data_IF_133730749851
#
_entry.id   IF_133730749851
#
_cell.length_a   1.000
_cell.length_b   1.000
_cell.length_c   1.000
_cell.angle_alpha   90.00
_cell.angle_beta   90.00
_cell.angle_gamma   90.00
#
_symmetry.space_group_name_H-M   'P 1'
#
loop_
_entity.id
_entity.type
_entity.pdbx_description
1 polymer ?
#
# COMPACT_ATOMS: atom_id res chain seq x y z
N UNK A 1 -5.22 -11.35 -19.19
CA UNK A 1 -4.44 -11.16 -17.94
C UNK A 1 -4.99 -11.51 -16.23
N UNK A 2 -5.18 -11.94 -15.98
CA UNK A 2 -5.50 -11.98 -14.33
C UNK A 2 -4.56 -11.18 -13.60
N UNK A 3 -4.53 -10.06 -13.21
CA UNK A 3 -3.56 -9.46 -12.53
C UNK A 3 -3.80 -9.96 -10.74
N UNK A 4 -2.56 -10.14 -10.51
CA UNK A 4 -2.28 -10.58 -8.55
C UNK A 4 -1.62 -9.24 -8.20
N UNK A 5 -2.26 -8.75 -7.06
CA UNK A 5 -1.34 -8.07 -6.41
C UNK A 5 -0.26 -8.37 -5.65
N UNK A 6 0.22 -9.36 -5.91
CA UNK A 6 1.11 -10.05 -6.02
C UNK A 6 2.65 -9.84 -6.88
N UNK A 7 2.05 -9.49 -7.80
CA UNK A 7 3.07 -8.94 -8.98
C UNK A 7 3.02 -7.47 -8.75
N UNK A 8 2.89 -6.53 -8.03
CA UNK A 8 2.95 -5.15 -7.51
C UNK A 8 4.63 -4.82 -7.05
N UNK A 9 5.17 -3.86 -7.36
CA UNK A 9 6.63 -4.05 -7.08
C UNK A 9 6.72 -4.34 -5.38
N UNK A 10 6.15 -3.61 -4.84
CA UNK A 10 6.48 -4.33 -2.97
C UNK A 10 5.93 -5.46 -3.10
N UNK A 11 5.06 -5.77 -2.80
CA UNK A 11 4.35 -7.60 -2.51
C UNK A 11 5.41 -8.41 -3.59
N UNK A 12 5.59 -8.21 -4.61
CA UNK A 12 7.01 -9.02 -5.36
C UNK A 12 7.83 -9.45 -4.96
N UNK A 13 8.56 -8.55 -4.77
CA UNK A 13 9.87 -8.28 -3.40
C UNK A 13 9.63 -8.75 -2.31
N UNK A 14 8.49 -9.06 -1.42
CA UNK A 14 8.04 -9.48 -0.36
C UNK A 14 7.82 -10.89 -0.64
N UNK A 15 7.53 -11.46 -1.63
CA UNK A 15 7.52 -12.79 -1.53
C UNK A 15 8.65 -12.99 -2.59
N UNK A 16 9.62 -12.98 -3.04
CA UNK A 16 11.27 -13.03 -3.92
C UNK A 16 12.22 -13.84 -2.64
N UNK A 17 11.70 -12.17 -1.55
CA UNK A 17 12.34 -12.57 -0.03
C UNK A 17 12.28 -13.62 0.70
N UNK A 18 10.94 -14.37 0.58
CA UNK A 18 10.30 -16.03 1.28
C UNK A 18 11.06 -16.87 0.54
N UNK A 19 11.10 -16.75 -0.81
CA UNK A 19 11.84 -17.67 -1.81
C UNK A 19 13.01 -18.12 -2.18
N UNK A 20 13.78 -17.01 -1.38
CA UNK A 20 15.22 -16.78 -1.54
C UNK A 20 15.59 -17.66 -0.27
N UNK A 21 14.99 -17.20 0.99
CA UNK A 21 14.87 -18.00 2.29
C UNK A 21 14.21 -19.64 2.05
N UNK A 22 13.78 -19.61 1.18
CA UNK A 22 13.00 -20.98 1.00
C UNK A 22 14.20 -21.73 0.37
N UNK A 23 14.95 -21.18 -0.43
CA UNK A 23 15.98 -21.53 -1.38
C UNK A 23 17.18 -21.93 -0.48
N UNK A 24 17.52 -21.12 0.52
CA UNK A 24 18.53 -21.43 1.62
C UNK A 24 18.31 -22.32 2.77
N UNK A 25 16.99 -22.86 2.31
CA UNK A 25 16.31 -23.62 3.14
C UNK A 25 16.71 -23.75 4.58
N UNK A 26 15.44 -22.49 4.39
CA UNK A 26 15.14 -21.86 6.12
C UNK A 26 13.67 -22.15 5.89
N UNK A 27 13.05 -22.11 7.01
CA UNK A 27 11.65 -22.37 7.60
C UNK A 27 11.56 -20.69 7.73
N UNK A 28 10.18 -20.33 7.26
CA UNK A 28 9.85 -19.17 7.53
C UNK A 28 8.62 -18.72 7.89
N UNK A 29 8.85 -17.44 8.75
CA UNK A 29 7.33 -16.70 9.46
C UNK A 29 6.74 -15.58 8.67
N UNK A 30 5.51 -16.21 7.96
CA UNK A 30 4.85 -14.82 7.55
C UNK A 30 3.97 -14.31 8.47
N UNK A 31 5.05 -12.75 9.09
CA UNK A 31 3.96 -12.12 9.44
C UNK A 31 3.20 -10.91 9.13
N UNK A 32 1.62 -11.25 9.21
CA UNK A 32 0.89 -10.65 8.19
C UNK A 32 -0.01 -9.75 9.07
N UNK A 33 -0.74 -8.53 8.50
CA UNK A 33 -1.48 -7.86 9.21
C UNK A 33 -3.45 -8.67 8.63
N UNK A 34 -4.08 -8.58 9.55
CA UNK A 34 -5.62 -8.79 9.11
C UNK A 34 -5.63 -8.39 7.71
N UNK A 35 -5.83 -7.07 7.17
CA UNK A 35 -6.27 -7.15 6.00
C UNK A 35 -4.77 -7.29 4.70
N UNK A 36 -4.37 -8.43 5.00
CA UNK A 36 -3.71 -9.04 4.35
C UNK A 36 -4.31 -9.31 2.97
N UNK A 37 -3.59 -9.15 1.83
CA UNK A 37 -4.80 -9.45 0.64
C UNK A 37 -4.35 -11.11 0.33
N UNK A 38 -6.02 -11.44 -0.26
CA UNK A 38 -5.48 -12.96 -0.57
C UNK A 38 -4.53 -13.31 -1.68
N UNK A 39 -4.51 -14.68 -1.95
CA UNK A 39 -3.51 -14.92 -3.10
C UNK A 39 -2.45 -15.44 -2.73
N UNK A 40 -1.45 -14.98 -1.59
CA UNK A 40 -0.05 -14.96 -1.54
C UNK A 40 0.15 -16.46 -1.25
N UNK A 41 -0.10 -17.45 -1.21
CA UNK A 41 0.09 -18.97 -1.28
C UNK A 41 -0.03 -19.27 -2.52
N UNK A 42 -0.99 -18.66 -3.41
CA UNK A 42 -0.76 -19.29 -4.97
C UNK A 42 0.15 -18.15 -5.73
N UNK A 43 0.77 -17.25 -5.03
CA UNK A 43 2.10 -16.20 -5.49
C UNK A 43 3.56 -16.73 -5.19
N UNK A 44 3.33 -17.96 -4.23
CA UNK A 44 4.29 -18.52 -3.38
C UNK A 44 4.52 -19.58 -4.75
N UNK A 45 3.66 -20.47 -4.71
CA UNK A 45 3.34 -21.52 -5.39
C UNK A 45 4.11 -21.51 -6.74
N UNK A 46 2.88 -20.03 -7.39
CA UNK A 46 3.82 -20.13 -8.82
C UNK A 46 5.03 -20.11 -8.80
N UNK A 47 5.89 -19.10 -8.42
CA UNK A 47 7.18 -18.87 -8.38
C UNK A 47 8.49 -19.69 -8.02
N UNK A 48 7.67 -20.91 -6.46
CA UNK A 48 8.54 -22.23 -6.38
C UNK A 48 8.32 -23.11 -7.65
N UNK A 49 7.36 -23.25 -8.27
CA UNK A 49 7.11 -24.52 -9.42
C UNK A 49 8.56 -24.58 -10.35
N UNK A 50 9.17 -23.32 -10.23
CA UNK A 50 10.26 -23.52 -11.35
C UNK A 50 11.88 -24.63 -10.31
N UNK A 51 11.72 -24.59 -9.20
CA UNK A 51 12.48 -24.82 -8.13
C UNK A 51 11.72 -26.07 -7.31
N UNK A 52 11.25 -26.20 -7.05
CA UNK A 52 10.67 -27.36 -5.98
C UNK A 52 9.12 -27.73 -6.82
N UNK A 53 9.71 -29.56 -6.22
CA UNK A 53 8.48 -30.44 -7.04
C UNK A 53 7.00 -30.38 -5.94
N UNK A 54 7.12 -30.45 -4.93
CA UNK A 54 5.92 -30.04 -4.51
C UNK A 54 5.81 -28.81 -3.05
N UNK A 55 4.73 -27.95 -2.99
CA UNK A 55 4.13 -27.14 -2.05
C UNK A 55 2.94 -27.60 -1.42
N UNK A 56 2.76 -28.28 -0.34
CA UNK A 56 1.69 -28.66 0.27
C UNK A 56 0.96 -27.68 1.32
N UNK A 57 -0.62 -28.05 1.89
CA UNK A 57 -1.05 -27.27 2.49
C UNK A 57 -1.05 -28.32 3.56
N UNK A 58 -1.16 -27.45 4.90
CA UNK A 58 -1.40 -28.77 6.48
C UNK A 58 -2.04 -27.68 6.91
N UNK A 59 -3.28 -27.93 7.75
CA UNK A 59 -3.64 -26.61 8.74
C UNK A 59 -3.34 -27.46 10.34
N UNK A 60 -2.49 -27.06 11.04
CA UNK A 60 -2.31 -27.47 12.66
C UNK A 60 -3.02 -27.87 13.08
N UNK A 61 -4.85 -27.07 12.92
CA UNK A 61 -5.92 -27.55 13.67
C UNK A 61 -6.40 -29.00 12.89
N UNK A 62 -5.92 -29.27 11.75
CA UNK A 62 -6.37 -30.92 11.59
C UNK A 62 -5.16 -32.18 12.10
N UNK A 63 -4.21 -31.60 12.53
CA UNK A 63 -3.58 -32.58 12.95
C UNK A 63 -3.35 -32.63 14.17
N UNK A 64 -3.82 -32.08 14.90
CA UNK A 64 -3.47 -31.78 16.82
C UNK A 64 -3.99 -33.11 17.39
N UNK A 65 -3.89 -34.07 16.97
CA UNK A 65 -4.43 -35.11 17.99
C UNK A 65 -3.14 -34.93 19.76
N UNK A 66 -2.22 -35.69 18.67
CA UNK A 66 -0.66 -35.63 20.00
C UNK A 66 -0.04 -34.78 19.84
N UNK A 67 1.81 -34.71 19.65
CA UNK A 67 2.53 -33.63 19.66
C UNK A 67 2.37 -33.56 18.04
N UNK A 68 3.46 -31.86 17.80
CA UNK A 68 2.83 -31.63 16.13
C UNK A 68 4.18 -33.16 15.25
N UNK A 69 5.08 -33.43 16.01
CA UNK A 69 5.84 -34.45 15.41
C UNK A 69 5.16 -35.94 14.97
N UNK A 70 4.77 -36.21 16.12
CA UNK A 70 3.40 -37.42 15.89
C UNK A 70 2.62 -37.10 14.67
N UNK A 71 2.27 -36.29 14.75
CA UNK A 71 0.45 -35.97 14.22
C UNK A 71 1.24 -35.54 12.80
N UNK A 72 2.48 -35.23 12.31
CA UNK A 72 3.29 -35.18 11.23
C UNK A 72 4.00 -36.19 10.49
N UNK A 73 4.41 -37.17 11.71
CA UNK A 73 4.73 -39.01 11.07
C UNK A 73 3.92 -39.68 10.79
N UNK A 74 2.41 -39.33 11.35
CA UNK A 74 1.24 -40.00 11.09
C UNK A 74 0.59 -39.83 9.26
N UNK A 75 0.62 -38.20 9.58
CA UNK A 75 -0.02 -37.74 8.35
C UNK A 75 0.82 -38.06 6.64
N UNK A 76 2.27 -38.09 7.62
CA UNK A 76 3.47 -38.26 5.68
C UNK A 76 3.77 -40.07 5.92
N UNK A 77 2.71 -40.94 6.58
CA UNK A 77 2.84 -42.34 6.84
C UNK A 77 4.02 -42.53 6.61
N UNK A 78 5.19 -42.13 7.47
CA UNK A 78 6.63 -42.15 7.57
C UNK A 78 6.99 -43.91 7.86
N UNK A 79 7.91 -44.36 7.64
CA UNK A 79 7.77 -46.22 8.29
C UNK A 79 9.02 -45.56 9.73
N UNK A 80 8.34 -46.54 10.33
CA UNK A 80 8.96 -46.10 11.77
C UNK A 80 9.51 -47.85 12.07
N UNK A 81 11.05 -46.92 12.29
CA UNK A 81 11.60 -48.54 12.91
C UNK A 81 11.39 -48.73 14.28
N UNK A 82 11.77 -47.84 15.29
CA UNK A 82 11.70 -47.84 16.36
C UNK A 82 10.39 -46.74 17.00
N UNK A 83 9.93 -47.18 18.39
CA UNK A 83 8.79 -47.26 18.90
C UNK A 83 8.97 -45.32 19.53
N UNK A 84 10.25 -44.77 19.21
CA UNK A 84 10.66 -43.44 19.73
C UNK A 84 10.05 -42.32 18.65
N UNK A 85 9.34 -41.79 18.69
CA UNK A 85 8.79 -40.66 17.77
C UNK A 85 9.71 -39.03 17.95
N UNK A 86 10.77 -39.36 17.32
CA UNK A 86 11.96 -37.63 17.65
C UNK A 86 11.69 -37.20 16.37
N UNK A 87 12.20 -35.78 16.56
CA UNK A 87 12.14 -34.88 15.13
C UNK A 87 13.16 -35.41 14.31
N UNK A 88 14.44 -36.37 14.65
CA UNK A 88 15.54 -36.58 13.75
C UNK A 88 14.96 -37.82 12.64
N UNK A 89 14.09 -38.59 13.48
CA UNK A 89 13.66 -39.65 13.12
C UNK A 89 12.28 -38.96 11.17
N UNK A 90 11.95 -38.05 11.59
CA UNK A 90 10.90 -37.22 10.41
C UNK A 90 12.00 -36.67 9.15
N UNK A 91 12.90 -36.26 10.02
CA UNK A 91 13.75 -35.28 9.18
C UNK A 91 14.74 -36.44 8.14
N UNK A 92 15.05 -37.75 8.79
CA UNK A 92 15.31 -38.52 7.72
C UNK A 92 14.23 -39.52 7.10
N UNK A 93 12.86 -39.14 6.94
CA UNK A 93 12.15 -40.14 6.56
C UNK A 93 11.86 -40.04 4.86
N UNK A 94 12.00 -40.60 3.87
CA UNK A 94 11.73 -40.69 2.63
C UNK A 94 10.58 -39.74 2.40
N UNK A 95 9.23 -39.95 2.48
CA UNK A 95 8.04 -39.62 2.74
C UNK A 95 7.82 -38.28 3.27
N UNK A 96 8.48 -37.83 3.98
CA UNK A 96 8.89 -36.54 4.53
C UNK A 96 9.57 -35.63 3.74
N UNK A 97 10.70 -36.10 3.38
CA UNK A 97 11.27 -35.30 2.61
C UNK A 97 11.41 -34.42 1.52
N UNK A 98 12.23 -33.43 1.10
CA UNK A 98 11.86 -32.65 -0.16
C UNK A 98 10.78 -31.92 -0.47
N UNK A 99 9.99 -31.07 0.42
CA UNK A 99 8.25 -30.46 0.62
C UNK A 99 8.84 -29.30 1.03
N UNK A 100 8.20 -28.59 0.34
CA UNK A 100 7.45 -27.26 1.22
C UNK A 100 5.98 -27.77 1.74
N UNK A 101 5.66 -26.94 3.21
CA UNK A 101 4.76 -27.07 3.86
C UNK A 101 4.12 -25.77 4.17
N UNK A 102 3.29 -25.37 3.67
CA UNK A 102 2.64 -24.34 4.12
C UNK A 102 1.47 -24.84 5.20
N UNK A 103 1.96 -24.38 6.28
CA UNK A 103 1.21 -24.32 7.98
C UNK A 103 0.12 -23.57 8.29
N UNK A 104 -1.12 -23.61 8.18
CA UNK A 104 -2.16 -22.84 8.28
C UNK A 104 -2.52 -22.86 10.20
N UNK A 105 -3.22 -22.04 10.25
CA UNK A 105 -4.21 -22.23 11.60
C UNK A 105 -3.35 -22.50 12.99
N UNK A 106 -2.22 -22.18 12.70
CA UNK A 106 -1.13 -22.29 14.26
C UNK A 106 -2.06 -21.18 15.08
N UNK A 107 -3.25 -21.43 15.91
CA UNK A 107 -3.87 -20.87 16.48
C UNK A 107 -4.16 -21.74 18.17
N UNK A 108 -3.94 -20.89 19.44
CA UNK A 108 -5.11 -21.38 20.56
C UNK A 108 -3.94 -22.58 21.59
N UNK A 109 -4.09 -23.37 22.20
CA UNK A 109 -3.77 -23.90 23.21
C UNK A 109 -2.85 -24.14 22.55
N UNK A 110 -2.32 -24.99 21.44
CA UNK A 110 -1.23 -25.60 20.85
C UNK A 110 -0.07 -25.04 20.18
N UNK A 111 -0.68 -23.71 20.15
CA UNK A 111 0.97 -23.20 19.23
C UNK A 111 2.40 -22.60 20.06
N UNK A 112 1.96 -23.08 21.35
CA UNK A 112 3.61 -22.75 21.95
C UNK A 112 4.29 -24.29 20.87
N UNK A 113 3.38 -25.60 21.77
CA UNK A 113 3.63 -26.84 20.84
C UNK A 113 3.97 -26.66 19.84
N UNK A 114 3.61 -25.97 18.75
CA UNK A 114 3.72 -26.03 16.88
C UNK A 114 5.55 -25.04 17.06
N UNK A 115 5.71 -23.96 17.77
CA UNK A 115 6.45 -23.09 17.68
C UNK A 115 7.95 -23.66 18.55
N UNK A 116 7.51 -24.45 19.43
CA UNK A 116 8.97 -25.62 20.07
C UNK A 116 9.18 -26.64 19.05
N UNK A 117 8.02 -26.99 18.64
CA UNK A 117 8.27 -27.97 17.13
C UNK A 117 9.57 -27.57 16.09
N UNK A 118 9.13 -26.58 15.78
CA UNK A 118 9.59 -25.57 14.58
C UNK A 118 11.34 -25.45 15.06
N UNK A 119 11.21 -24.78 16.18
CA UNK A 119 12.30 -24.32 16.84
C UNK A 119 13.05 -25.80 17.24
N UNK A 120 12.86 -27.14 17.33
CA UNK A 120 13.80 -28.19 17.33
C UNK A 120 14.16 -28.29 16.30
N UNK A 121 12.94 -28.67 15.37
CA UNK A 121 13.17 -29.30 14.04
C UNK A 121 14.25 -28.10 12.68
N UNK A 122 14.25 -26.85 13.02
CA UNK A 122 15.30 -26.23 12.62
C UNK A 122 16.69 -26.73 12.41
N UNK A 123 17.21 -27.11 14.37
CA UNK A 123 18.18 -28.02 14.43
C UNK A 123 18.55 -29.33 14.32
N UNK A 124 17.37 -29.78 14.02
CA UNK A 124 17.97 -31.26 13.89
C UNK A 124 17.76 -30.85 12.10
N UNK A 125 17.28 -30.40 11.27
CA UNK A 125 17.17 -30.34 10.39
C UNK A 125 18.67 -29.87 9.77
N UNK A 126 19.20 -29.01 10.49
CA UNK A 126 20.42 -28.67 9.76
C UNK A 126 21.42 -29.46 9.39
N UNK A 127 21.18 -30.55 10.12
CA UNK A 127 22.37 -32.46 9.59
C UNK A 127 22.13 -32.40 8.30
N UNK A 128 20.63 -31.79 7.64
CA UNK A 128 20.58 -32.36 6.44
C UNK A 128 20.95 -31.57 5.69
N UNK A 129 21.05 -32.54 3.88
CA UNK A 129 20.95 -31.54 2.95
C UNK A 129 20.60 -31.02 2.48
N UNK A 130 20.60 -29.52 1.27
CA UNK A 130 19.52 -28.64 1.40
C UNK A 130 18.41 -29.18 0.80
N UNK A 131 19.18 -30.29 0.02
CA UNK A 131 17.61 -30.52 -0.99
C UNK A 131 16.73 -32.08 -0.64
N UNK A 132 17.58 -32.72 0.54
CA UNK A 132 16.75 -33.45 1.40
C UNK A 132 15.55 -33.11 2.46
N UNK A 133 15.92 -31.64 2.91
CA UNK A 133 15.21 -30.74 3.84
C UNK A 133 13.57 -30.37 3.54
N UNK A 134 12.86 -30.80 4.08
CA UNK A 134 11.59 -30.15 4.07
C UNK A 134 11.50 -28.78 4.62
N UNK A 135 10.79 -27.97 4.38
CA UNK A 135 10.73 -26.44 4.83
C UNK A 135 9.48 -26.03 5.35
N UNK A 136 9.13 -25.41 6.18
CA UNK A 136 7.47 -24.69 6.60
C UNK A 136 7.84 -23.32 6.51
N UNK A 137 6.47 -22.84 5.47
CA UNK A 137 5.87 -21.76 6.21
C UNK A 137 4.93 -21.77 5.97
N UNK A 138 5.04 -20.54 7.45
CA UNK A 138 3.85 -20.78 8.35
C UNK A 138 3.33 -18.76 8.79
N UNK A 139 1.96 -18.84 7.27
CA UNK A 139 1.17 -17.29 8.00
C UNK A 139 0.72 -17.81 9.46
N UNK A 140 1.52 -15.88 9.96
CA UNK A 140 0.45 -15.54 10.89
C UNK A 140 -0.31 -14.84 11.11
N UNK A 141 -1.00 -14.22 11.02
CA UNK A 141 -2.14 -13.42 10.84
C UNK A 141 -2.75 -12.27 11.91
N UNK A 142 -2.86 -11.04 11.88
CA UNK A 142 -3.53 -10.35 12.90
C UNK A 142 -3.09 -10.57 14.29
N UNK A 143 -3.91 -10.68 15.41
CA UNK A 143 -3.49 -10.72 16.94
C UNK A 143 -2.92 -11.75 17.14
N UNK A 144 -2.56 -12.57 16.29
CA UNK A 144 -1.71 -13.46 16.16
C UNK A 144 0.14 -13.78 16.19
N UNK A 145 0.29 -12.18 16.12
CA UNK A 145 1.61 -11.67 14.95
C UNK A 145 2.28 -11.36 16.05
N UNK A 146 3.47 -11.73 16.49
CA UNK A 146 4.12 -10.98 17.53
C UNK A 146 5.69 -11.21 17.15
N UNK A 147 6.89 -10.01 18.53
CA UNK A 147 8.30 -9.89 17.98
C UNK A 147 9.05 -10.70 18.45
N UNK A 148 8.69 -11.96 19.17
CA UNK A 148 9.29 -12.71 20.27
C UNK A 148 9.29 -14.39 19.48
N UNK A 149 9.28 -14.22 18.37
CA UNK A 149 9.22 -15.31 17.26
C UNK A 149 10.64 -15.83 17.28
N UNK A 150 11.41 -16.91 17.41
CA UNK A 150 12.76 -17.41 17.43
C UNK A 150 13.22 -17.09 16.21
N UNK A 151 14.18 -16.62 16.05
CA UNK A 151 15.16 -16.55 14.58
C UNK A 151 16.77 -17.15 15.47
N UNK A 152 16.40 -18.40 14.83
CA UNK A 152 17.70 -19.38 15.05
C UNK A 152 18.08 -20.47 13.80
N UNK A 153 19.05 -19.85 13.33
CA UNK A 153 19.77 -21.35 12.54
C UNK A 153 19.01 -21.20 10.77
N UNK A 154 17.82 -21.46 10.73
CA UNK A 154 17.03 -22.36 10.16
C UNK A 154 15.51 -21.44 9.85
N UNK A 155 15.34 -20.81 10.71
CA UNK A 155 14.04 -20.20 10.99
C UNK A 155 14.41 -18.71 10.89
N UNK A 156 13.72 -17.98 10.07
CA UNK A 156 13.21 -16.40 9.74
C UNK A 156 11.92 -16.07 9.91
N UNK A 157 12.14 -14.64 9.82
CA UNK A 157 10.41 -14.43 9.90
C UNK A 157 10.29 -12.82 8.42
N UNK A 158 9.26 -12.72 7.88
CA UNK A 158 9.07 -12.22 6.86
C UNK A 158 8.25 -10.93 7.75
N UNK A 159 8.38 -9.87 7.62
CA UNK A 159 6.94 -8.86 7.80
C UNK A 159 6.54 -8.27 6.58
N UNK A 160 5.13 -8.33 6.56
CA UNK A 160 4.51 -7.65 5.68
C UNK A 160 4.69 -5.65 5.86
N UNK A 161 4.86 -5.51 7.04
CA UNK A 161 5.34 -4.13 6.92
C UNK A 161 6.39 -3.14 6.18
N UNK A 162 5.38 -2.58 5.63
CA UNK A 162 6.31 -1.66 4.61
C UNK A 162 6.38 -1.96 3.04
N UNK A 163 5.69 -2.85 2.53
CA UNK A 163 5.66 -3.81 1.47
C UNK A 163 4.58 -3.08 0.37
N UNK A 164 4.01 -2.15 0.84
CA UNK A 164 2.89 -1.16 -0.17
C UNK A 164 3.65 0.30 -0.24
N UNK A 165 3.90 0.53 -1.41
CA UNK A 165 4.18 2.42 -1.34
C UNK A 165 3.24 3.06 -2.41
N UNK A 166 3.15 4.04 -1.86
CA UNK A 166 2.54 5.32 -3.12
C UNK A 166 2.33 4.59 -4.32
N UNK A 167 3.42 3.96 -4.86
CA UNK A 167 3.60 3.76 -6.13
C UNK A 167 2.71 2.66 -6.14
N UNK A 168 2.82 1.53 -5.40
CA UNK A 168 1.93 0.46 -5.98
C UNK A 168 0.85 0.45 -5.83
N UNK A 169 0.17 1.43 -5.28
CA UNK A 169 -1.16 2.07 -4.94
C UNK A 169 -1.86 2.43 -6.30
N UNK A 170 -0.82 3.44 -6.62
CA UNK A 170 -1.08 4.05 -8.20
C UNK A 170 -1.10 2.74 -9.64
N UNK A 171 -0.37 2.09 -9.49
CA UNK A 171 -0.22 0.83 -10.24
C UNK A 171 -2.19 0.28 -10.24
N UNK A 172 -1.89 -0.52 -8.93
CA UNK A 172 -2.93 -1.33 -8.67
C UNK A 172 -4.49 -0.20 -8.89
N UNK A 173 -4.60 0.69 -8.48
CA UNK A 173 -5.52 1.68 -8.89
C UNK A 173 -5.91 1.71 -10.64
N UNK A 174 -4.76 2.00 -11.40
CA UNK A 174 -4.60 1.95 -12.58
C UNK A 174 -5.39 1.17 -13.09
N UNK A 175 -4.82 0.07 -12.85
CA UNK A 175 -5.55 -1.66 -13.38
C UNK A 175 -6.57 -1.70 -13.04
N UNK A 176 -7.15 -1.31 -11.73
CA UNK A 176 -8.76 -1.75 -11.42
C UNK A 176 -9.47 -0.57 -12.12
N UNK A 177 -9.07 0.77 -12.77
CA UNK A 177 -9.79 1.36 -13.82
C UNK A 177 -9.62 0.74 -14.85
N UNK A 178 -10.84 0.48 -15.25
CA UNK A 178 -11.33 -0.73 -16.43
C UNK A 178 -10.25 0.28 -17.84
N UNK A 179 -9.74 -0.38 -18.86
CA UNK A 179 -8.96 -0.14 -19.76
C UNK A 179 -9.49 1.29 -20.82
N UNK A 180 -11.30 1.06 -20.24
CA UNK A 180 -11.85 1.62 -21.61
C UNK A 180 -11.88 2.99 -21.04
N UNK A 181 -11.31 3.74 -19.91
CA UNK A 181 -11.05 5.29 -19.93
C UNK A 181 -9.92 5.65 -20.41
N UNK A 182 -10.35 7.07 -21.43
CA UNK A 182 -9.76 7.73 -21.89
C UNK A 182 -8.34 7.88 -20.57
N UNK A 183 -6.85 8.32 -21.41
CA UNK A 183 -6.19 9.00 -20.25
C UNK A 183 -6.80 10.98 -20.29
N UNK A 184 -7.92 10.42 -19.83
CA UNK A 184 -8.09 12.28 -19.13
C UNK A 184 -7.25 12.97 -17.54
N UNK A 185 -7.36 13.87 -17.71
CA UNK A 185 -7.27 14.78 -16.55
C UNK A 185 -7.46 14.26 -15.02
N UNK A 186 -8.54 13.88 -15.61
CA UNK A 186 -9.33 13.09 -13.94
C UNK A 186 -9.41 12.11 -13.78
N UNK A 187 -8.87 10.85 -14.71
CA UNK A 187 -8.05 9.79 -14.53
C UNK A 187 -6.98 9.80 -13.84
N UNK A 188 -6.33 11.19 -14.38
CA UNK A 188 -5.29 10.75 -13.35
C UNK A 188 -4.95 11.23 -11.86
N UNK A 189 -5.93 12.58 -11.51
CA UNK A 189 -6.44 13.28 -10.52
C UNK A 189 -7.15 12.29 -9.52
N UNK A 190 -7.97 11.26 -10.43
CA UNK A 190 -8.75 10.21 -9.68
C UNK A 190 -7.88 9.22 -8.63
N UNK A 191 -6.78 8.47 -9.64
CA UNK A 191 -5.20 7.82 -9.21
C UNK A 191 -4.33 8.19 -8.30
N UNK A 192 -3.99 9.77 -8.40
CA UNK A 192 -3.53 10.50 -7.46
C UNK A 192 -3.99 10.55 -6.12
N UNK A 193 -5.06 10.74 -5.96
CA UNK A 193 -6.36 10.73 -4.69
C UNK A 193 -6.54 9.84 -4.31
N UNK A 194 -6.84 8.51 -5.07
CA UNK A 194 -6.66 7.30 -4.59
C UNK A 194 -5.27 6.62 -3.70
N UNK A 195 -4.66 6.60 -4.25
CA UNK A 195 -3.33 6.77 -4.04
C UNK A 195 -2.56 7.40 -2.51
N UNK A 196 -2.92 8.34 -2.80
CA UNK A 196 -2.98 9.45 -1.40
C UNK A 196 -4.13 8.95 -0.30
N UNK A 197 -5.24 8.73 -0.25
CA UNK A 197 -6.42 8.51 0.07
C UNK A 197 -5.78 7.24 1.37
N UNK A 198 -5.97 5.90 0.15
CA UNK A 198 -5.74 4.73 0.44
C UNK A 198 -4.45 4.49 1.05
N UNK A 199 -3.38 5.16 0.64
CA UNK A 199 -1.96 4.52 1.83
C UNK A 199 -1.01 3.31 1.26
N UNK A 200 -1.81 2.58 1.90
CA UNK A 200 -1.59 0.98 1.61
C UNK A 200 -2.43 0.05 1.90
N UNK A 201 -3.98 0.68 2.31
CA UNK A 201 -4.91 -0.34 2.45
C UNK A 201 -5.79 -0.60 0.71
N UNK A 202 -4.68 -1.67 0.48
CA UNK A 202 -5.97 -2.37 -0.77
C UNK A 202 -7.14 -2.58 -0.95
N UNK A 203 -7.50 -2.45 -0.37
CA UNK A 203 -9.24 -2.99 0.20
C UNK A 203 -9.94 -1.91 0.00
N UNK A 204 -9.93 -0.58 0.25
CA UNK A 204 -9.97 0.41 0.30
C UNK A 204 -9.87 1.09 -0.96
N UNK A 205 -8.81 1.08 -1.55
CA UNK A 205 -8.78 1.13 -2.71
C UNK A 205 -9.51 0.48 -4.18
N UNK A 206 -9.46 -0.69 -3.68
CA UNK A 206 -10.03 -1.38 -4.68
C UNK A 206 -12.03 -1.04 -4.57
N UNK A 207 -12.42 -1.09 -3.67
CA UNK A 207 -13.61 -0.12 -2.93
C UNK A 207 -14.25 1.08 -3.70
N UNK A 208 -13.25 1.95 -3.11
CA UNK A 208 -12.86 2.95 -3.85
C UNK A 208 -12.93 3.42 -5.20
N UNK A 209 -12.16 2.71 -6.27
CA UNK A 209 -12.16 2.70 -7.89
C UNK A 209 -13.46 2.29 -8.04
N UNK A 210 -14.23 1.44 -7.64
CA UNK A 210 -15.27 1.21 -8.56
C UNK A 210 -16.70 2.52 -8.71
N UNK A 211 -15.96 3.15 -8.06
CA UNK A 211 -17.41 4.43 -7.99
C UNK A 211 -16.88 5.68 -8.96
N UNK A 212 -15.87 5.50 -9.31
CA UNK A 212 -15.09 6.82 -10.30
C UNK A 212 -15.09 8.55 -9.51
N UNK A 213 -16.31 8.50 -8.90
CA UNK A 213 -16.36 9.80 -8.29
C UNK A 213 -15.20 10.45 -7.02
N UNK A 214 -15.02 11.15 -6.93
CA UNK A 214 -13.86 11.99 -6.34
C UNK A 214 -14.23 12.95 -5.12
N UNK A 215 -15.68 13.34 -4.76
CA UNK A 215 -16.25 13.88 -4.11
C UNK A 215 -16.22 13.73 -2.87
N UNK A 216 -15.81 14.31 -1.88
CA UNK A 216 -15.54 13.81 -0.84
C UNK A 216 -16.25 13.06 0.35
N UNK A 217 -17.70 13.76 0.17
CA UNK A 217 -18.70 12.99 0.77
C UNK A 217 -19.07 11.47 0.42
N UNK A 218 -18.74 11.31 -0.86
CA UNK A 218 -19.05 10.00 -1.53
C UNK A 218 -17.94 8.92 -1.06
N UNK A 219 -16.53 9.61 -1.13
CA UNK A 219 -14.94 8.82 -0.67
C UNK A 219 -15.83 8.31 0.76
N UNK A 220 -15.95 9.91 1.99
CA UNK A 220 -16.16 9.15 3.17
C UNK A 220 -17.16 7.98 3.46
N UNK A 221 -18.49 7.95 2.34
CA UNK A 221 -19.53 7.57 2.94
C UNK A 221 -18.87 5.38 2.80
N UNK A 222 -18.26 5.71 1.67
CA UNK A 222 -17.66 4.18 1.49
C UNK A 222 -16.95 3.68 2.70
N UNK A 223 -15.82 4.86 2.93
CA UNK A 223 -14.71 4.51 4.05
C UNK A 223 -15.52 3.81 5.60
N UNK A 224 -16.65 4.53 5.58
CA UNK A 224 -18.03 3.93 6.31
C UNK A 224 -18.77 2.78 6.08
N UNK A 225 -18.86 2.74 5.27
CA UNK A 225 -19.04 0.61 4.61
C UNK A 225 -18.31 -0.01 4.72
N UNK A 226 -17.01 0.36 4.60
CA UNK A 226 -15.74 -0.48 4.72
C UNK A 226 -15.52 -0.68 6.11
N UNK A 227 -16.07 0.17 7.35
CA UNK A 227 -15.59 0.32 8.49
C UNK A 227 -16.95 -0.71 9.15
N UNK A 228 -17.67 -0.60 8.45
CA UNK A 228 -19.10 -1.47 8.92
C UNK A 228 -18.44 -2.78 8.51
N UNK A 229 -18.11 -3.24 7.51
CA UNK A 229 -17.88 -4.43 6.51
C UNK A 229 -16.71 -5.05 7.72
N UNK A 230 -15.16 -4.41 8.07
CA UNK A 230 -14.50 -4.99 9.20
C UNK A 230 -14.82 -5.00 10.44
N UNK A 231 -15.91 -4.37 10.78
CA UNK A 231 -16.61 -4.48 12.31
C UNK A 231 -15.91 -3.74 12.94
N UNK A 232 -14.84 -2.35 12.64
CA UNK A 232 -14.74 -1.64 12.98
C UNK A 232 -15.14 -0.52 14.04
N UNK A 233 -15.23 -0.31 15.04
CA UNK A 233 -16.24 0.59 15.49
C UNK A 233 -14.82 1.54 16.78
N UNK A 234 -15.93 2.57 16.86
CA UNK A 234 -14.96 3.84 17.99
C UNK A 234 -14.33 2.87 19.05
N UNK A 235 -15.12 1.66 19.60
CA UNK A 235 -14.62 1.09 21.37
C UNK A 235 -13.29 0.06 20.97
N UNK A 236 -13.58 -0.25 19.28
CA UNK A 236 -11.93 -1.28 18.81
C UNK A 236 -11.19 -0.36 18.76
N UNK A 237 -11.16 0.62 18.07
CA UNK A 237 -10.05 1.83 18.03
C UNK A 237 -9.84 2.32 19.08
N UNK A 238 -10.55 2.43 19.96
CA UNK A 238 -10.08 2.77 21.12
C UNK A 238 -9.34 2.64 21.78
N UNK A 239 -9.18 1.24 22.06
CA UNK A 239 -9.03 -0.33 22.78
C UNK A 239 -7.34 -0.58 22.24
N UNK A 240 -7.23 -0.08 20.96
CA UNK A 240 -5.96 -0.68 20.19
C UNK A 240 -5.19 0.82 20.29
N UNK A 241 -5.96 2.05 20.29
CA UNK A 241 -4.92 3.29 19.70
C UNK A 241 -3.89 3.53 20.65
N UNK A 242 -2.68 3.87 19.97
CA UNK A 242 -2.03 4.60 21.10
C UNK A 242 -1.44 6.31 20.57
N UNK A 243 -2.24 7.45 21.39
CA UNK A 243 -2.52 8.52 20.86
C UNK A 243 -0.74 9.24 20.69
N UNK A 244 0.20 8.77 20.62
CA UNK A 244 1.59 8.93 20.99
C UNK A 244 2.53 9.17 19.98
N UNK A 245 1.76 7.88 19.05
CA UNK A 245 3.03 7.59 17.72
C UNK A 245 3.28 8.72 16.71
N UNK A 246 2.88 10.30 17.06
CA UNK A 246 2.98 11.07 16.08
C UNK A 246 4.77 11.38 16.99
N UNK A 247 4.93 11.63 18.34
CA UNK A 247 6.32 11.76 19.05
C UNK A 247 6.99 10.43 19.25
N UNK A 248 6.71 9.87 18.06
CA UNK A 248 8.03 8.32 18.41
C UNK A 248 8.71 8.49 17.31
N UNK A 249 10.38 8.51 17.48
CA UNK A 249 11.35 8.28 16.61
C UNK A 249 11.25 7.09 15.45
N UNK A 250 10.94 7.54 14.29
CA UNK A 250 10.91 6.36 13.77
C UNK A 250 12.13 5.92 12.59
N UNK A 251 12.59 4.94 12.87
CA UNK A 251 13.35 3.91 11.97
C UNK A 251 12.76 4.02 10.59
N UNK A 252 13.37 4.53 10.11
CA UNK A 252 13.18 5.04 8.10
C UNK A 252 13.51 3.64 7.78
N UNK A 253 14.66 3.25 8.15
CA UNK A 253 15.30 2.06 7.78
C UNK A 253 14.42 0.55 8.05
N UNK A 254 13.69 0.74 9.01
CA UNK A 254 13.29 -0.53 9.55
C UNK A 254 12.07 -1.07 8.52
N UNK A 255 12.21 -2.72 8.96
CA UNK A 255 12.00 -3.74 8.27
C UNK A 255 10.76 -4.60 9.23
N UNK A 256 10.61 -4.09 10.33
CA UNK A 256 9.37 -4.49 11.25
C UNK A 256 8.64 -3.10 12.04
N UNK A 257 7.82 -3.43 12.32
CA UNK A 257 6.86 -2.54 12.88
C UNK A 257 7.59 -2.15 14.54
N UNK A 258 7.49 -1.10 15.24
CA UNK A 258 8.14 -0.84 16.45
C UNK A 258 6.99 -1.87 17.62
N UNK A 259 7.37 -2.47 18.74
CA UNK A 259 6.72 -2.97 19.54
C UNK A 259 5.67 -2.23 20.22
N UNK A 260 5.13 -1.15 20.34
CA UNK A 260 4.73 0.16 20.51
C UNK A 260 3.13 -0.80 19.73
N UNK A 261 3.74 -0.44 18.47
CA UNK A 261 2.65 -0.51 17.36
C UNK A 261 1.97 -1.76 16.84
N UNK A 262 2.56 -2.80 17.01
CA UNK A 262 2.06 -4.29 16.55
C UNK A 262 0.86 -4.44 16.54
N UNK A 263 0.41 -4.29 17.20
CA UNK A 263 -1.39 -4.75 17.69
C UNK A 263 -1.96 -3.68 16.71
N UNK A 264 -1.97 -2.51 16.50
CA UNK A 264 -2.32 -1.64 15.52
C UNK A 264 -2.00 -2.02 14.00
N UNK A 265 -0.83 -2.22 13.86
CA UNK A 265 -0.39 -2.77 12.35
C UNK A 265 -1.15 -4.51 12.41
N UNK A 266 -1.10 -5.04 13.40
CA UNK A 266 -1.73 -5.98 12.92
C UNK A 266 -2.97 -6.39 13.07
N UNK A 267 -3.76 -5.58 13.27
CA UNK A 267 -5.03 -5.07 13.02
C UNK A 267 -5.86 -4.51 11.55
N UNK A 268 -4.86 -4.04 10.98
CA UNK A 268 -4.64 -3.38 9.77
C UNK A 268 -4.82 -2.10 9.67
N UNK A 269 -4.68 -1.24 10.70
CA UNK A 269 -4.82 -0.06 11.41
C UNK A 269 -3.98 1.10 11.39
N UNK A 270 -2.80 0.67 10.51
CA UNK A 270 -1.70 1.00 10.46
C UNK A 270 -0.69 0.56 9.75
N UNK A 271 0.51 1.44 8.75
CA UNK A 271 1.56 0.41 8.00
C UNK A 271 2.20 1.70 7.59
N UNK A 272 3.60 1.45 7.32
CA UNK A 272 4.40 2.24 6.54
C UNK A 272 4.60 2.36 5.50
N UNK A 273 4.50 3.96 4.86
CA UNK A 273 4.03 3.79 3.18
C UNK A 273 5.09 5.11 3.08
N UNK A 274 6.30 4.68 2.42
CA UNK A 274 7.23 5.82 1.76
C UNK A 274 8.35 5.84 2.48
N UNK A 275 8.40 5.56 3.85
CA UNK A 275 9.16 5.91 5.13
C UNK A 275 8.25 6.46 5.88
N UNK A 276 7.03 7.16 5.83
CA UNK A 276 6.21 7.31 6.67
C UNK A 276 5.22 6.24 7.42
N UNK A 277 4.98 6.69 8.91
CA UNK A 277 3.51 5.25 8.97
C UNK A 277 2.67 6.74 8.69
N UNK A 278 1.35 5.48 8.57
CA UNK A 278 0.53 5.59 8.00
C UNK A 278 -0.99 5.11 8.47
N UNK A 279 -2.13 5.87 8.42
CA UNK A 279 -2.78 5.27 9.25
C UNK A 279 -4.22 4.71 8.47
N UNK A 280 -4.61 3.88 8.16
CA UNK A 280 -5.69 3.14 7.69
C UNK A 280 -6.82 4.30 7.43
N UNK A 281 -7.30 5.16 6.15
CA UNK A 281 -8.64 5.95 6.26
C UNK A 281 -9.56 5.41 7.00
N UNK A 282 -9.89 4.27 6.69
CA UNK A 282 -10.76 3.69 7.46
C UNK A 282 -11.25 3.64 9.23
N UNK A 283 -9.38 3.56 9.30
CA UNK A 283 -9.35 3.78 11.02
C UNK A 283 -9.63 5.01 11.16
N UNK A 284 -8.99 6.20 10.68
CA UNK A 284 -9.81 7.97 10.69
C UNK A 284 -11.19 8.41 10.39
N UNK A 285 -11.66 7.18 9.74
CA UNK A 285 -13.00 7.95 10.08
C UNK A 285 -13.44 7.42 11.37
N UNK A 286 -13.44 6.24 11.66
CA UNK A 286 -13.71 5.32 13.04
C UNK A 286 -13.53 6.51 14.19
N UNK A 287 -12.43 7.10 14.03
CA UNK A 287 -12.00 8.06 15.16
C UNK A 287 -12.43 9.32 14.95
N UNK A 288 -13.41 9.86 14.40
CA UNK A 288 -14.04 10.82 13.83
C UNK A 288 -12.94 12.34 13.42
N UNK A 289 -12.08 11.80 12.56
CA UNK A 289 -11.01 12.66 12.35
C UNK A 289 -11.15 12.80 10.47
N UNK A 290 -12.43 13.68 10.03
CA UNK A 290 -12.26 14.01 8.50
C UNK A 290 -11.58 14.48 8.30
N UNK A 291 -10.83 15.17 9.15
CA UNK A 291 -10.07 16.53 8.67
C UNK A 291 -8.32 15.50 7.93
N UNK A 292 -8.01 14.43 8.21
CA UNK A 292 -6.80 13.83 7.35
C UNK A 292 -7.41 13.37 6.41
N UNK A 293 -8.99 12.57 6.41
CA UNK A 293 -9.12 12.62 4.63
C UNK A 293 -9.20 13.76 4.09
N UNK A 294 -9.73 14.54 3.89
CA UNK A 294 -9.63 16.19 3.44
C UNK A 294 -8.25 16.37 3.12
N UNK A 295 -7.25 16.16 3.91
CA UNK A 295 -6.26 16.59 3.87
C UNK A 295 -5.26 15.30 2.81
N UNK A 296 -5.19 13.85 3.22
CA UNK A 296 -5.52 13.21 1.83
C UNK A 296 -5.76 13.36 0.57
N UNK A 297 -7.02 13.59 0.38
CA UNK A 297 -7.79 14.07 -0.78
C UNK A 297 -6.84 15.38 -1.61
N UNK A 298 -6.27 16.02 -0.65
CA UNK A 298 -5.52 17.42 -1.02
C UNK A 298 -4.55 17.17 -1.37
N UNK A 299 -3.39 16.30 -0.95
CA UNK A 299 -2.21 15.77 -1.30
C UNK A 299 -2.62 14.99 -3.14
N UNK A 300 -3.39 14.50 -3.08
CA UNK A 300 -3.39 13.79 -4.45
C UNK A 300 -4.05 14.73 -5.46
N UNK A 301 -4.57 16.07 -5.23
CA UNK A 301 -5.00 16.88 -6.02
C UNK A 301 -3.29 17.77 -6.15
N UNK A 302 -2.63 18.24 -5.32
CA UNK A 302 -1.72 18.80 -5.12
C UNK A 302 -0.51 17.89 -6.52
N UNK A 303 -0.59 16.97 -5.95
CA UNK A 303 0.75 15.92 -6.90
C UNK A 303 0.17 16.05 -8.38
N UNK A 304 -1.17 15.72 -8.75
CA UNK A 304 -1.56 15.74 -10.21
C UNK A 304 -1.64 17.43 -10.39
N UNK A 305 -2.41 18.32 -9.85
CA UNK A 305 -2.59 19.78 -10.47
C UNK A 305 -1.43 20.84 -10.71
N UNK A 306 -0.69 21.06 -9.27
CA UNK A 306 0.61 21.83 -9.40
C UNK A 306 1.18 21.76 -10.54
N UNK A 307 1.86 20.59 -11.32
CA UNK A 307 2.85 20.50 -12.13
C UNK A 307 2.11 21.12 -13.26
N UNK A 308 0.83 20.77 -13.63
CA UNK A 308 0.02 21.01 -14.94
C UNK A 308 -0.42 22.50 -14.56
N UNK A 309 -1.25 23.28 -13.51
CA UNK A 309 -0.76 24.81 -13.17
C UNK A 309 0.58 25.43 -13.87
N UNK A 310 1.56 25.10 -13.52
CA UNK A 310 2.66 25.76 -13.83
C UNK A 310 3.42 25.32 -15.18
N UNK A 311 2.46 24.36 -16.07
CA UNK A 311 3.21 24.62 -17.54
C UNK A 311 1.94 25.63 -18.45
N UNK A 312 0.94 25.34 -17.80
CA UNK A 312 -0.43 26.26 -18.18
C UNK A 312 0.23 27.85 -17.86
N UNK A 313 0.92 28.22 -16.42
CA UNK A 313 1.21 30.01 -16.28
C UNK A 313 2.84 29.90 -17.19
N UNK A 314 3.16 28.97 -17.71
CA UNK A 314 4.20 29.42 -18.47
C UNK A 314 3.43 29.37 -20.53
N UNK A 315 2.78 28.52 -20.48
CA UNK A 315 1.61 28.90 -21.60
C UNK A 315 1.38 30.49 -21.96
N UNK A 316 0.50 31.29 -20.41
CA UNK A 316 0.37 32.09 -20.29
C UNK A 316 0.66 32.98 -20.66
N UNK A 317 2.23 33.25 -19.94
CA UNK A 317 2.83 34.23 -19.99
C UNK A 317 3.39 34.41 -21.51
N UNK A 318 3.77 33.08 -22.61
CA UNK A 318 3.99 33.12 -23.90
C UNK A 318 3.66 33.86 -24.66
N UNK A 319 1.83 33.41 -24.77
CA UNK A 319 1.06 33.91 -25.27
C UNK A 319 0.92 35.15 -25.11
N UNK A 320 0.79 36.39 -24.16
CA UNK A 320 1.02 37.33 -23.49
C UNK A 320 2.36 38.27 -24.01
N UNK A 321 3.21 37.76 -24.22
CA UNK A 321 4.70 38.10 -24.66
C UNK A 321 4.45 38.24 -26.12
N UNK A 322 3.82 37.19 -26.71
CA UNK A 322 3.80 36.76 -28.34
C UNK A 322 2.61 38.16 -29.05
N UNK A 323 1.64 38.38 -28.23
CA UNK A 323 0.17 39.09 -28.73
C UNK A 323 -0.01 40.75 -28.16
N UNK A 324 1.00 40.84 -27.25
CA UNK A 324 0.41 41.63 -26.29
C UNK A 324 2.30 42.81 -26.09
N UNK A 325 3.15 42.14 -26.21
CA UNK A 325 5.05 42.79 -26.02
C UNK A 325 4.55 43.23 -24.77
N UNK A 326 4.11 43.04 -23.88
CA UNK A 326 4.33 43.59 -22.18
C UNK A 326 5.55 43.36 -21.97
N UNK A 327 6.50 44.43 -21.17
CA UNK A 327 7.58 43.95 -20.84
C UNK A 327 7.75 43.07 -19.50
N UNK A 328 6.92 42.17 -19.82
CA UNK A 328 6.89 40.86 -18.96
C UNK A 328 8.23 40.28 -18.42
N UNK A 329 8.99 40.28 -19.15
CA UNK A 329 10.17 39.49 -18.95
C UNK A 329 11.06 41.00 -18.23
N UNK A 330 10.51 41.98 -17.95
CA UNK A 330 11.20 43.22 -16.92
C UNK A 330 10.65 42.99 -15.77
N UNK A 331 9.10 42.41 -15.40
CA UNK A 331 8.81 41.92 -14.71
C UNK A 331 9.54 40.83 -13.31
N UNK A 332 9.86 39.75 -14.22
CA UNK A 332 10.60 38.72 -14.06
C UNK A 332 12.39 38.78 -14.20
N UNK A 333 13.14 40.50 -14.44
CA UNK A 333 14.06 40.30 -14.18
C UNK A 333 14.13 41.89 -13.34
N UNK A 334 13.60 41.63 -12.22
CA UNK A 334 13.13 42.63 -11.42
C UNK A 334 13.92 41.99 -9.55
N UNK A 335 14.39 40.89 -9.93
CA UNK A 335 15.11 40.12 -8.70
C UNK A 335 13.55 39.57 -8.23
N UNK A 336 11.99 39.09 -8.47
CA UNK A 336 10.74 39.12 -7.76
C UNK A 336 10.93 37.55 -7.97
N UNK A 337 11.76 36.94 -9.17
CA UNK A 337 11.67 35.55 -8.61
C UNK A 337 10.54 35.52 -9.86
N UNK A 338 10.38 33.96 -10.51
CA UNK A 338 9.48 33.72 -11.72
C UNK A 338 7.65 34.16 -11.35
N UNK A 339 7.40 34.48 -12.40
CA UNK A 339 6.05 35.38 -12.13
C UNK A 339 4.72 33.99 -11.82
N UNK A 340 4.43 34.19 -10.44
CA UNK A 340 3.15 33.29 -10.13
C UNK A 340 2.35 33.78 -10.99
N UNK A 341 1.07 32.68 -10.90
CA UNK A 341 -0.19 32.96 -11.87
C UNK A 341 -0.90 34.38 -11.16
N UNK A 342 -0.72 34.26 -9.80
CA UNK A 342 -1.90 35.47 -9.27
C UNK A 342 -1.56 36.60 -9.77
N UNK A 343 -0.27 36.86 -9.93
CA UNK A 343 0.64 38.16 -9.89
C UNK A 343 0.10 38.21 -12.12
N UNK A 344 0.39 37.25 -13.01
CA UNK A 344 0.02 37.44 -14.33
C UNK A 344 -1.81 37.74 -14.19
N UNK A 345 -2.51 37.42 -13.08
CA UNK A 345 -3.76 37.83 -13.14
C UNK A 345 -4.01 39.24 -13.04
N UNK A 346 -3.23 39.66 -11.86
CA UNK A 346 -3.17 41.04 -10.87
C UNK A 346 -3.24 42.31 -12.24
N UNK A 347 -1.71 41.55 -12.88
CA UNK A 347 -1.15 42.55 -13.87
C UNK A 347 -1.90 42.81 -15.43
N UNK A 348 -2.74 41.22 -15.94
CA UNK A 348 -4.12 41.98 -16.53
C UNK A 348 -4.80 42.41 -16.23
N UNK A 349 -5.48 42.13 -14.86
CA UNK A 349 -6.46 43.20 -14.51
C UNK A 349 -6.28 44.81 -13.87
N UNK A 350 -5.20 45.23 -13.70
CA UNK A 350 -4.64 46.37 -13.38
C UNK A 350 -4.11 47.17 -14.74
N UNK A 351 -4.17 45.77 -15.80
CA UNK A 351 -3.45 46.50 -17.09
C UNK A 351 -4.75 46.64 -18.09
N UNK A 352 -5.29 48.39 -18.40
CA UNK A 352 -7.01 47.92 -19.27
C UNK A 352 -6.55 47.77 -20.52
N UNK A 353 -5.23 47.67 -20.95
CA UNK A 353 -5.33 47.90 -22.60
C UNK A 353 -5.25 46.05 -23.01
N UNK A 354 -4.58 45.52 -22.11
CA UNK A 354 -4.82 43.84 -22.09
C UNK A 354 -6.10 43.49 -22.08
N UNK A 355 -6.47 43.71 -20.58
CA UNK A 355 -7.71 43.46 -20.39
C UNK A 355 -8.46 43.38 -21.38
N UNK A 356 -8.96 44.63 -22.41
CA UNK A 356 -9.93 44.73 -23.30
C UNK A 356 -9.58 44.12 -24.83
N UNK A 357 -8.34 43.76 -25.01
CA UNK A 357 -8.13 42.94 -25.98
C UNK A 357 -7.58 41.49 -25.79
N UNK A 358 -7.92 40.96 -24.19
CA UNK A 358 -8.31 39.30 -24.11
C UNK A 358 -9.13 38.80 -23.96
N UNK A 359 -9.23 37.75 -24.44
CA UNK A 359 -10.24 37.19 -24.84
C UNK A 359 -10.88 36.46 -23.46
N UNK A 360 -12.18 36.78 -23.36
CA UNK A 360 -12.84 36.53 -22.29
C UNK A 360 -12.99 35.16 -21.39
N UNK A 361 -12.84 34.06 -22.28
CA UNK A 361 -12.52 33.00 -21.95
C UNK A 361 -11.65 32.37 -21.33
N UNK A 362 -10.11 33.01 -22.18
CA UNK A 362 -9.02 33.37 -21.30
C UNK A 362 -8.53 33.74 -20.07
N UNK A 363 -9.14 35.03 -20.34
CA UNK A 363 -9.27 35.89 -18.38
C UNK A 363 -9.95 35.09 -17.62
N UNK A 364 -10.99 34.47 -17.74
CA UNK A 364 -11.60 33.62 -16.55
C UNK A 364 -10.96 32.51 -16.53
N UNK A 365 -10.54 31.56 -17.32
CA UNK A 365 -9.18 30.69 -17.18
C UNK A 365 -8.24 31.11 -16.18
N UNK A 366 -7.54 31.81 -16.48
CA UNK A 366 -6.70 32.47 -15.68
C UNK A 366 -7.10 32.88 -14.14
N UNK A 367 -8.36 33.06 -14.20
CA UNK A 367 -8.56 33.42 -12.78
C UNK A 367 -9.20 32.20 -12.28
N UNK A 368 -9.71 31.15 -12.87
CA UNK A 368 -9.63 29.81 -12.39
C UNK A 368 -8.38 28.85 -11.96
N UNK A 369 -7.20 29.08 -12.57
CA UNK A 369 -6.02 28.82 -12.25
C UNK A 369 -5.20 29.38 -11.21
N UNK A 370 -5.58 30.71 -11.00
CA UNK A 370 -5.87 31.50 -9.81
C UNK A 370 -5.98 30.92 -8.77
N UNK A 371 -7.44 31.05 -8.80
CA UNK A 371 -8.21 30.41 -7.46
C UNK A 371 -8.00 28.85 -7.46
N UNK A 372 -7.71 27.89 -8.27
CA UNK A 372 -7.28 26.41 -7.83
C UNK A 372 -5.93 26.36 -7.06
N UNK A 373 -4.69 26.77 -7.48
CA UNK A 373 -3.67 27.38 -6.93
C UNK A 373 -3.81 27.96 -5.73
N UNK A 374 -4.63 29.14 -5.09
CA UNK A 374 -4.83 29.47 -3.91
C UNK A 374 -5.58 28.55 -2.81
N UNK A 375 -6.80 27.79 -3.85
CA UNK A 375 -7.13 26.69 -2.64
C UNK A 375 -6.53 25.42 -2.16
N UNK A 376 -5.46 25.33 -3.13
CA UNK A 376 -3.74 24.26 -3.14
C UNK A 376 -3.46 24.84 -2.15
N UNK A 377 -2.93 26.28 -2.03
CA UNK A 377 -2.10 26.61 -1.13
C UNK A 377 -2.59 26.81 0.47
N UNK A 378 -4.39 27.07 0.27
CA UNK A 378 -5.30 27.13 1.71
C UNK A 378 -5.29 25.68 2.49
N UNK A 379 -4.85 24.16 1.51
CA UNK A 379 -5.00 23.38 2.20
C UNK A 379 -6.74 22.75 1.62
N UNK A 380 -7.13 23.39 0.73
CA UNK A 380 -8.63 23.09 0.36
C UNK A 380 -8.42 21.80 -0.95
N UNK A 381 -9.35 20.65 -1.00
CA UNK A 381 -9.24 20.18 -1.94
C UNK A 381 -10.69 20.52 -3.23
N UNK A 382 -10.25 20.48 -4.50
CA UNK A 382 -10.72 21.44 -5.77
C UNK A 382 -12.24 20.33 -5.74
N UNK A 383 -13.47 21.04 -5.79
CA UNK A 383 -14.10 20.76 -6.32
C UNK A 383 -14.52 20.24 -8.20
N UNK A 384 -14.77 19.06 -7.83
CA UNK A 384 -15.41 18.51 -9.39
C UNK A 384 -16.12 19.69 -10.46
N UNK A 385 -16.37 20.76 -10.21
CA UNK A 385 -17.21 21.63 -11.25
C UNK A 385 -15.94 22.70 -11.63
N UNK A 386 -14.55 23.00 -10.49
CA UNK A 386 -13.56 23.94 -10.52
C UNK A 386 -12.45 22.72 -11.66
N UNK A 387 -12.45 21.25 -11.22
CA UNK A 387 -11.82 20.64 -12.49
C UNK A 387 -12.33 20.28 -13.72
N UNK A 388 -13.44 20.00 -13.64
CA UNK A 388 -14.16 20.18 -14.98
C UNK A 388 -13.33 21.16 -15.96
N UNK A 389 -14.01 22.32 -15.59
CA UNK A 389 -13.86 23.80 -15.75
C UNK A 389 -12.10 23.86 -16.36
N UNK A 390 -11.50 23.39 -15.41
CA UNK A 390 -9.72 23.88 -15.63
C UNK A 390 -9.31 22.49 -16.70
N UNK A 391 -10.17 21.23 -16.77
CA UNK A 391 -9.90 20.43 -18.14
C UNK A 391 -10.60 21.19 -19.46
N UNK A 392 -11.71 21.47 -19.57
CA UNK A 392 -11.84 22.27 -21.08
C UNK A 392 -10.92 23.55 -21.23
N UNK A 393 -10.78 23.76 -20.02
CA UNK A 393 -9.65 25.55 -20.88
C UNK A 393 -8.63 24.61 -20.85
N UNK A 394 -8.21 23.56 -20.34
CA UNK A 394 -6.17 23.29 -20.50
C UNK A 394 -6.34 23.04 -22.12
N UNK A 395 -7.91 21.87 -22.81
CA UNK A 395 -8.13 21.96 -24.57
C UNK A 395 -7.77 22.89 -24.80
N UNK A 396 -8.43 24.09 -24.40
CA UNK A 396 -8.49 25.31 -24.99
C UNK A 396 -7.29 26.45 -25.50
N UNK A 397 -7.05 26.28 -24.54
CA UNK A 397 -5.32 26.70 -24.30
C UNK A 397 -4.20 26.35 -25.14
N UNK A 398 -3.90 24.80 -25.40
CA UNK A 398 -3.49 23.90 -26.43
C UNK A 398 -3.81 23.91 -27.89
N UNK A 399 -4.80 24.32 -28.25
CA UNK A 399 -5.45 24.51 -29.20
C UNK A 399 -5.58 25.61 -30.07
N UNK A 400 -4.88 26.72 -28.87
CA UNK A 400 -4.53 27.91 -29.56
C UNK A 400 -3.46 28.84 -29.54
N UNK A 401 -2.27 27.70 -29.90
CA UNK A 401 -0.65 28.09 -29.78
C UNK A 401 -0.43 27.03 -31.12
#
# INVERSE_FOLDING_TARGET
>A
MNFSIWDLPGPENFVSGIIDDIRLGRNVFLLLPETTPGGLYEAIKQKLKETITSLERLSAAEISQSSPAYDLHQFYNTKIENENFDIASLCRSENFQSRVIWLENIVGPKEQEWYNFLKQYSVACSNQRLIERSLFVIPIYGQHTRDDLPIENLLTHHWFWGKISSLDLQIFASMMLSPRHDYTLQNRLFLSVIASLCGYDLSAAEKLTRRLEIEENALISELENLATERKWNDSLVQKIWINDFQQMEWDFKSTKPNYTVIKQWAAGMLDKVDGRIMISPVAEIVRGNPGEIRQRIWRGHVQCLLPIIDECRLKVIQYLETNYRPRLSFLINNDQGPLEIGSIKYYIDTNPQIRKRIDRDFHNYIKLLTRIRNDLAHLKPISLTHINRFESGLQALFCKG
#
